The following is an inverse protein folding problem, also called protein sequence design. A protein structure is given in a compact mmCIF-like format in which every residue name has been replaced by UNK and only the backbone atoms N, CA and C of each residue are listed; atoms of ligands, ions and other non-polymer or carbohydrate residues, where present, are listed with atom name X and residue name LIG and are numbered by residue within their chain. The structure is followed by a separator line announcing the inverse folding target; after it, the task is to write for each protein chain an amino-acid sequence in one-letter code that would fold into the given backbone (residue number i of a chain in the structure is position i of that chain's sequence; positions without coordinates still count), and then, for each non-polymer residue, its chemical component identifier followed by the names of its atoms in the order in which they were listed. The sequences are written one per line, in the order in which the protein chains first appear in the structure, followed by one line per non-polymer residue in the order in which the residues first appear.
data_IF_161767642167
#
_entry.id   IF_161767642167
#
_cell.length_a   1.000
_cell.length_b   1.000
_cell.length_c   1.000
_cell.angle_alpha   90.00
_cell.angle_beta   90.00
_cell.angle_gamma   90.00
#
_symmetry.space_group_name_H-M   'P 1'
#
loop_
_entity.id
_entity.type
_entity.pdbx_description
1 polymer ?
#
# COMPACT_ATOMS: atom_id res chain seq x y z
N UNK A 1 20.87 11.95 -22.03
CA UNK A 1 20.09 11.84 -20.68
C UNK A 1 18.38 11.89 -20.62
N UNK A 2 17.99 10.47 -20.10
CA UNK A 2 16.57 10.15 -19.97
C UNK A 2 16.34 11.34 -19.07
N UNK A 3 15.18 12.55 -19.56
CA UNK A 3 14.20 12.95 -18.69
C UNK A 3 13.61 12.34 -17.20
N UNK A 4 14.45 12.53 -16.30
CA UNK A 4 13.19 11.58 -15.22
C UNK A 4 11.91 12.32 -15.12
N UNK A 5 11.06 11.29 -14.94
CA UNK A 5 9.37 11.84 -14.49
C UNK A 5 9.02 11.16 -13.07
N UNK A 6 8.38 11.91 -12.14
CA UNK A 6 8.13 11.97 -10.75
C UNK A 6 6.50 11.55 -10.69
N UNK A 7 6.18 10.56 -10.36
CA UNK A 7 4.44 10.63 -10.19
C UNK A 7 4.36 10.87 -8.48
N UNK A 8 3.67 11.93 -8.45
CA UNK A 8 3.26 12.78 -7.17
C UNK A 8 1.91 12.29 -6.70
N UNK A 9 1.72 12.07 -5.44
CA UNK A 9 0.48 12.02 -4.65
C UNK A 9 -0.22 13.04 -4.08
N UNK A 10 -0.72 13.82 -4.15
CA UNK A 10 -1.25 15.42 -3.71
C UNK A 10 -2.69 14.85 -2.88
N UNK A 11 -3.05 13.70 -2.51
CA UNK A 11 -3.92 12.99 -1.43
C UNK A 11 -5.38 13.34 -2.50
N UNK A 12 -6.03 14.24 -2.09
CA UNK A 12 -7.71 14.49 -2.63
C UNK A 12 -7.45 15.06 -3.85
N UNK A 13 -6.48 15.61 -3.91
CA UNK A 13 -6.28 16.43 -5.14
C UNK A 13 -5.68 15.37 -6.65
N UNK A 14 -5.52 13.68 -6.25
CA UNK A 14 -5.00 12.94 -7.08
C UNK A 14 -3.32 12.99 -7.32
N UNK A 15 -3.29 12.14 -8.34
CA UNK A 15 -1.97 11.66 -8.66
C UNK A 15 -1.80 13.00 -9.97
N UNK A 16 -0.27 13.56 -9.77
CA UNK A 16 0.25 14.11 -10.51
C UNK A 16 1.77 14.26 -10.97
N UNK A 17 1.74 13.99 -12.77
CA UNK A 17 3.52 13.81 -13.41
C UNK A 17 3.78 14.71 -13.12
N UNK A 18 5.00 14.85 -12.67
CA UNK A 18 6.19 16.03 -12.82
C UNK A 18 7.18 15.85 -13.34
N UNK A 19 8.59 16.44 -13.99
CA UNK A 19 9.53 15.74 -14.77
C UNK A 19 10.43 16.75 -13.54
N UNK A 20 11.48 16.50 -13.66
CA UNK A 20 13.17 16.86 -13.66
C UNK A 20 13.13 18.58 -13.44
N UNK A 21 12.72 19.02 -14.89
CA UNK A 21 12.95 20.18 -15.07
C UNK A 21 11.48 21.13 -14.53
N UNK A 22 10.38 20.43 -13.85
CA UNK A 22 9.53 21.19 -12.97
C UNK A 22 9.96 22.19 -11.48
N UNK A 23 11.22 21.06 -11.45
CA UNK A 23 11.53 20.52 -9.87
C UNK A 23 12.61 21.93 -9.69
N UNK A 24 11.90 22.95 -8.82
CA UNK A 24 13.08 23.84 -8.25
C UNK A 24 13.66 23.77 -6.78
N UNK A 25 14.87 24.25 -6.62
CA UNK A 25 15.23 24.02 -5.32
C UNK A 25 14.75 25.55 -4.65
N UNK A 26 14.19 25.82 -3.70
CA UNK A 26 13.37 26.90 -3.30
C UNK A 26 14.48 27.20 -1.53
N UNK A 27 14.85 27.98 -1.32
CA UNK A 27 15.29 28.21 0.36
C UNK A 27 13.89 28.99 0.80
N UNK A 28 13.74 28.31 1.71
CA UNK A 28 12.16 29.22 2.51
C UNK A 28 12.25 30.20 3.29
N UNK A 29 14.08 30.16 3.95
CA UNK A 29 13.95 31.29 4.80
C UNK A 29 14.35 32.51 4.05
N UNK A 30 14.83 32.36 2.90
CA UNK A 30 14.88 34.10 1.84
C UNK A 30 13.54 33.74 1.12
N UNK A 31 12.94 32.69 0.52
CA UNK A 31 11.82 32.56 -0.43
C UNK A 31 10.33 32.91 0.54
N UNK A 32 9.36 33.98 -0.17
CA UNK A 32 8.13 34.24 0.83
C UNK A 32 7.09 33.09 0.11
N UNK A 33 7.02 31.32 0.84
CA UNK A 33 6.36 30.53 0.04
C UNK A 33 5.19 30.71 1.82
N UNK A 34 3.44 30.40 0.83
CA UNK A 34 2.47 30.10 2.97
C UNK A 34 1.67 28.87 2.22
N UNK A 35 1.57 28.53 3.73
CA UNK A 35 0.88 27.45 3.64
C UNK A 35 -0.04 27.49 4.56
N UNK A 36 -1.38 27.28 4.53
CA UNK A 36 -2.72 27.78 5.18
C UNK A 36 -2.54 29.24 5.90
N UNK A 37 -1.96 30.02 4.58
CA UNK A 37 -2.00 31.22 5.20
C UNK A 37 -0.59 31.69 6.11
N UNK A 38 0.05 31.10 6.46
CA UNK A 38 0.98 31.27 7.45
C UNK A 38 2.57 31.11 6.79
N UNK A 39 3.31 31.95 6.84
CA UNK A 39 4.69 31.80 6.13
C UNK A 39 5.41 30.45 6.60
N UNK A 40 6.01 29.96 5.82
CA UNK A 40 6.71 28.36 5.80
C UNK A 40 8.00 28.91 5.90
N UNK A 41 9.17 28.55 6.90
CA UNK A 41 10.32 29.04 7.07
C UNK A 41 10.73 27.53 7.05
N UNK A 42 12.34 27.14 6.82
CA UNK A 42 13.16 26.13 7.07
C UNK A 42 12.60 25.19 8.17
N UNK A 43 12.86 26.05 9.40
CA UNK A 43 12.36 25.19 10.86
C UNK A 43 10.72 25.11 11.00
N UNK A 44 10.20 25.79 10.58
CA UNK A 44 8.44 25.31 10.05
C UNK A 44 8.24 24.17 9.29
N UNK A 45 8.73 24.18 8.39
CA UNK A 45 8.69 22.98 7.86
C UNK A 45 9.03 21.80 7.94
N UNK A 46 10.08 21.59 8.66
CA UNK A 46 10.65 20.39 9.72
C UNK A 46 10.07 19.99 10.92
N UNK A 47 9.25 21.19 11.07
CA UNK A 47 8.37 21.09 12.44
C UNK A 47 7.04 20.13 12.34
N UNK A 48 6.18 20.77 10.90
CA UNK A 48 5.00 20.28 10.15
C UNK A 48 5.46 18.98 9.63
N UNK A 49 6.36 18.53 8.94
CA UNK A 49 6.88 17.25 8.96
C UNK A 49 6.53 16.61 10.71
N UNK A 50 7.46 16.72 11.33
CA UNK A 50 7.28 15.93 12.43
C UNK A 50 6.12 15.86 13.17
N UNK A 51 5.13 16.88 12.88
CA UNK A 51 3.96 16.92 13.65
C UNK A 51 3.04 16.33 12.75
N UNK A 52 2.89 16.00 10.96
CA UNK A 52 2.44 14.98 10.33
C UNK A 52 2.90 13.81 10.89
N UNK A 53 4.34 13.47 10.71
CA UNK A 53 4.97 12.10 11.17
C UNK A 53 4.42 11.56 12.36
N UNK A 54 3.89 12.51 13.63
CA UNK A 54 3.73 12.19 14.73
C UNK A 54 1.72 11.93 14.49
N UNK A 55 1.70 12.71 13.87
CA UNK A 55 -0.34 12.99 13.93
C UNK A 55 -0.94 11.50 13.01
N UNK A 56 0.12 11.51 11.86
CA UNK A 56 -0.27 10.62 10.38
C UNK A 56 0.76 9.32 11.42
N UNK A 57 1.73 9.00 12.31
CA UNK A 57 2.32 8.06 12.80
C UNK A 57 2.63 6.65 11.76
N UNK A 58 4.12 6.84 11.59
CA UNK A 58 4.54 5.68 11.15
C UNK A 58 3.72 5.22 9.43
N UNK A 59 2.78 5.56 8.87
CA UNK A 59 2.28 4.97 8.17
C UNK A 59 2.71 5.93 6.71
N UNK A 60 4.21 7.27 6.83
CA UNK A 60 4.43 7.01 5.54
C UNK A 60 5.19 6.75 5.00
N UNK A 61 4.42 5.38 4.05
CA UNK A 61 4.74 4.12 3.84
C UNK A 61 3.92 3.02 3.55
N UNK A 62 3.69 2.28 2.64
CA UNK A 62 2.56 1.78 2.42
C UNK A 62 1.81 0.49 4.16
N UNK A 63 0.69 1.40 4.44
CA UNK A 63 0.03 0.79 5.42
C UNK A 63 0.40 -0.58 5.72
N UNK A 64 1.30 -1.08 6.83
CA UNK A 64 1.00 -2.57 7.43
C UNK A 64 -0.54 -3.14 7.73
N UNK A 65 -0.90 -4.07 7.04
CA UNK A 65 -2.08 -4.16 6.73
C UNK A 65 -2.39 -4.66 8.93
N UNK A 66 -4.09 -3.78 8.73
CA UNK A 66 -4.18 -4.12 9.91
C UNK A 66 -4.27 -5.96 10.28
N UNK A 67 -3.81 -6.16 11.70
CA UNK A 67 -3.56 -7.50 12.31
C UNK A 67 -5.32 -7.90 12.13
N UNK A 68 -6.56 -6.84 11.95
CA UNK A 68 -7.81 -7.41 12.43
C UNK A 68 -8.73 -7.31 10.74
N UNK A 69 -7.55 -6.74 9.58
CA UNK A 69 -8.07 -6.73 8.10
C UNK A 69 -7.45 -8.16 7.89
N UNK A 70 -8.42 -8.68 7.82
CA UNK A 70 -7.86 -10.96 7.20
C UNK A 70 -6.53 -10.78 6.55
N UNK A 71 -5.65 -11.04 7.29
CA UNK A 71 -4.03 -11.49 6.86
C UNK A 71 -4.56 -13.02 5.91
N UNK A 72 -5.15 -12.88 4.87
CA UNK A 72 -5.23 -13.11 3.63
C UNK A 72 -3.54 -13.30 2.81
N UNK A 73 -2.56 -14.25 3.56
CA UNK A 73 -1.46 -14.29 2.63
C UNK A 73 -2.47 -15.30 1.52
N UNK A 74 -2.13 -14.55 0.22
CA UNK A 74 -2.22 -15.21 -1.41
C UNK A 74 -0.38 -16.50 -0.88
N UNK A 75 -0.67 -17.78 -0.94
CA UNK A 75 0.08 -18.75 -1.32
C UNK A 75 -0.28 -19.24 -2.86
N UNK A 76 0.57 -19.77 -3.73
CA UNK A 76 0.63 -20.34 -5.19
C UNK A 76 0.36 -22.07 -4.22
N UNK A 77 -0.46 -22.68 -4.62
CA UNK A 77 -0.15 -24.14 -4.87
C UNK A 77 0.03 -25.01 -6.11
N UNK A 78 0.71 -25.57 -6.18
CA UNK A 78 0.74 -26.47 -7.81
C UNK A 78 0.42 -27.39 -7.32
N UNK A 79 -0.82 -28.23 -8.31
CA UNK A 79 -1.27 -29.09 -8.04
C UNK A 79 -1.53 -29.76 -9.27
N UNK A 80 -0.87 -31.39 -9.63
CA UNK A 80 -1.43 -32.07 -10.77
C UNK A 80 -2.61 -31.78 -11.60
N UNK A 81 -2.86 -32.19 -13.01
CA UNK A 81 -4.00 -32.20 -13.69
C UNK A 81 -5.04 -32.82 -13.25
N UNK A 82 -4.71 -33.65 -12.69
CA UNK A 82 -5.78 -34.97 -12.08
C UNK A 82 -6.28 -33.90 -10.60
N UNK A 83 -5.15 -33.85 -10.04
CA UNK A 83 -5.79 -33.12 -8.76
C UNK A 83 -6.60 -31.65 -8.48
N UNK A 84 -6.61 -30.89 -9.60
CA UNK A 84 -7.32 -29.90 -9.65
C UNK A 84 -8.71 -30.03 -10.42
N UNK A 85 -8.55 -30.97 -11.10
CA UNK A 85 -10.17 -31.27 -11.45
C UNK A 85 -10.67 -32.13 -10.37
N UNK A 86 -10.10 -33.29 -9.43
CA UNK A 86 -10.46 -33.53 -7.87
C UNK A 86 -11.55 -32.47 -7.29
N UNK A 87 -9.96 -31.49 -7.00
CA UNK A 87 -10.58 -30.52 -6.11
C UNK A 87 -11.79 -29.45 -7.13
N UNK A 88 -11.81 -29.40 -8.17
CA UNK A 88 -13.08 -28.48 -8.35
C UNK A 88 -14.27 -29.61 -8.48
N UNK A 89 -14.26 -30.64 -8.40
CA UNK A 89 -15.58 -31.58 -8.06
C UNK A 89 -15.90 -31.57 -7.24
N UNK A 90 -14.60 -31.49 -5.94
CA UNK A 90 -15.32 -31.79 -4.59
C UNK A 90 -15.53 -30.61 -3.87
N UNK A 91 -15.25 -29.68 -4.15
CA UNK A 91 -15.51 -28.28 -4.22
C UNK A 91 -17.07 -27.68 -4.20
N UNK A 92 -16.96 -27.98 -5.71
CA UNK A 92 -18.57 -27.78 -6.53
C UNK A 92 -19.84 -28.89 -5.95
N UNK A 93 -19.60 -30.55 -5.61
CA UNK A 93 -20.46 -31.18 -4.91
C UNK A 93 -20.56 -30.55 -3.38
N UNK A 94 -19.65 -30.03 -2.99
CA UNK A 94 -20.43 -29.12 -1.51
C UNK A 94 -20.44 -27.63 -0.89
N UNK A 95 -20.60 -27.18 -2.45
CA UNK A 95 -21.18 -25.80 -2.63
C UNK A 95 -20.03 -24.79 -1.93
N UNK A 96 -19.00 -25.10 -2.08
CA UNK A 96 -17.85 -24.46 -1.55
C UNK A 96 -17.00 -23.65 -2.56
N UNK A 97 -16.18 -22.64 -2.20
CA UNK A 97 -15.08 -22.22 -3.55
C UNK A 97 -13.83 -23.48 -2.77
N UNK A 98 -13.14 -23.44 -3.72
CA UNK A 98 -11.87 -24.06 -4.06
C UNK A 98 -10.69 -23.63 -2.73
N UNK A 99 -10.83 -22.17 -2.70
CA UNK A 99 -9.98 -21.94 -1.82
C UNK A 99 -10.17 -22.36 -0.21
N UNK A 100 -11.91 -22.18 -0.01
CA UNK A 100 -11.97 -22.73 1.32
C UNK A 100 -12.12 -23.51 1.23
N UNK A 101 -12.49 -25.09 0.30
CA UNK A 101 -11.83 -26.41 0.65
C UNK A 101 -10.22 -26.84 1.00
N UNK A 102 -9.60 -26.21 0.67
CA UNK A 102 -8.06 -26.17 0.62
C UNK A 102 -7.62 -25.70 1.90
N UNK A 103 -8.36 -24.47 3.04
CA UNK A 103 -8.01 -23.78 4.09
C UNK A 103 -8.49 -25.20 4.67
N UNK A 104 -9.79 -25.66 4.90
CA UNK A 104 -10.59 -26.34 6.02
C UNK A 104 -9.43 -27.69 5.70
N UNK A 105 -8.93 -28.22 4.51
CA UNK A 105 -8.05 -29.17 4.63
C UNK A 105 -6.82 -29.18 4.96
N UNK A 106 -6.40 -28.22 5.13
CA UNK A 106 -5.16 -27.60 5.69
C UNK A 106 -5.24 -27.63 7.18
N UNK A 107 -6.26 -27.13 7.66
CA UNK A 107 -6.94 -26.87 8.89
C UNK A 107 -6.96 -28.45 9.84
N UNK A 108 -7.56 -29.05 9.21
CA UNK A 108 -8.10 -30.68 9.52
C UNK A 108 -6.38 -31.53 9.47
N UNK A 109 -5.83 -30.90 8.94
CA UNK A 109 -4.20 -32.02 8.47
C UNK A 109 -3.28 -31.44 9.83
N UNK A 110 -3.68 -29.91 9.88
CA UNK A 110 -2.91 -29.34 10.87
C UNK A 110 -2.64 -29.76 12.47
N UNK A 111 -4.18 -30.36 12.89
CA UNK A 111 -5.08 -30.85 14.08
C UNK A 111 -4.85 -32.10 14.28
N UNK A 112 -4.76 -33.47 13.20
CA UNK A 112 -4.02 -34.45 13.11
C UNK A 112 -2.88 -35.02 13.38
#
# INVERSE_FOLDING_TARGET
MGERTYTVNLGSRGRVTVTESDIEEIDLDESTVQVDGVRLTEARAAQLAREISVRHGRRGGRPSLPEHERASVQKALRLTPEQAQRLAAAASSRGVSESELLRNALDAYLAS
#
